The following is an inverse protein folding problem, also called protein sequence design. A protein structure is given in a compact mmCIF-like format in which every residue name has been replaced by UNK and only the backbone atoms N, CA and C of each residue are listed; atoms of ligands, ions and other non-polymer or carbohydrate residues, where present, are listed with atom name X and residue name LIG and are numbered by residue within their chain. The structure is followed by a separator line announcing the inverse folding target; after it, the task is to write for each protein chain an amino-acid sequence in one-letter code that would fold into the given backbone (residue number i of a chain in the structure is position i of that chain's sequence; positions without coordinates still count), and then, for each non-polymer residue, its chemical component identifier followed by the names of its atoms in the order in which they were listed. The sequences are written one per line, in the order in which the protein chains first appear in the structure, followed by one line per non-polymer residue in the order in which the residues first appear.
data_IF_591531348106
#
_entry.id   IF_591531348106
#
_cell.length_a   1.000
_cell.length_b   1.000
_cell.length_c   1.000
_cell.angle_alpha   90.00
_cell.angle_beta   90.00
_cell.angle_gamma   90.00
#
_symmetry.space_group_name_H-M   'P 1'
#
loop_
_entity.id
_entity.type
_entity.pdbx_description
1 polymer ?
#
# COMPACT_ATOMS: atom_id res chain seq x y z
N UNK A 1 24.97 7.97 4.86
CA UNK A 1 24.09 8.49 3.27
C UNK A 1 23.30 8.80 3.49
N UNK A 2 22.20 10.21 3.82
CA UNK A 2 21.02 10.09 3.31
C UNK A 2 20.72 10.87 2.19
N UNK A 3 19.95 10.14 1.71
CA UNK A 3 19.06 10.52 0.31
C UNK A 3 19.34 9.20 -0.54
N UNK A 4 20.14 8.34 -0.74
CA UNK A 4 20.33 7.21 -1.48
C UNK A 4 19.30 6.29 -1.20
N UNK A 5 18.11 6.05 -2.56
CA UNK A 5 16.91 4.82 -2.29
C UNK A 5 17.79 3.60 -2.77
N UNK A 6 18.61 3.45 -2.69
CA UNK A 6 19.54 1.74 -2.66
C UNK A 6 20.77 2.01 -2.25
N UNK A 7 21.79 0.60 -2.47
CA UNK A 7 22.75 0.45 -2.07
C UNK A 7 23.38 -0.63 -2.35
N UNK A 8 24.07 -1.41 -2.56
CA UNK A 8 24.68 -2.69 -2.65
C UNK A 8 26.35 -2.52 -2.56
N UNK A 9 27.02 -3.17 -1.24
CA UNK A 9 28.15 -3.59 -1.28
C UNK A 9 29.33 -3.97 -1.97
N UNK A 10 30.10 -3.31 -2.72
CA UNK A 10 31.04 -3.61 -3.90
C UNK A 10 32.02 -4.89 -3.22
N UNK A 11 32.06 -4.91 -2.30
CA UNK A 11 33.19 -5.73 -1.56
C UNK A 11 32.37 -6.89 -1.18
N UNK A 12 31.20 -7.34 -1.25
CA UNK A 12 30.52 -8.55 -1.20
C UNK A 12 29.64 -9.39 -2.84
N UNK A 13 30.08 -8.41 -3.83
CA UNK A 13 29.51 -8.34 -4.87
C UNK A 13 30.70 -9.29 -5.54
N UNK A 14 30.30 -9.96 -6.93
CA UNK A 14 30.85 -10.25 -7.75
C UNK A 14 31.62 -9.29 -8.58
N UNK A 15 32.60 -9.27 -9.10
CA UNK A 15 33.72 -8.62 -9.87
C UNK A 15 33.23 -7.90 -10.84
N UNK A 16 31.94 -8.36 -11.58
CA UNK A 16 31.64 -7.43 -12.60
C UNK A 16 31.10 -6.30 -12.25
N UNK A 17 30.79 -5.97 -11.13
CA UNK A 17 30.00 -4.86 -10.70
C UNK A 17 30.48 -2.93 -11.31
N UNK A 18 29.78 -2.46 -12.17
CA UNK A 18 30.47 -0.95 -11.89
C UNK A 18 29.47 -0.05 -11.68
N UNK A 19 29.73 1.09 -10.53
CA UNK A 19 29.27 2.20 -10.06
C UNK A 19 28.50 2.99 -11.56
N UNK A 20 29.15 2.74 -12.74
CA UNK A 20 28.85 3.77 -13.65
C UNK A 20 27.33 2.69 -14.69
N UNK A 21 27.30 1.23 -14.57
CA UNK A 21 26.32 0.83 -14.94
C UNK A 21 24.84 1.16 -13.76
N UNK A 22 25.20 1.08 -12.79
CA UNK A 22 24.01 1.59 -11.26
C UNK A 22 23.45 2.76 -11.43
N UNK A 23 24.41 3.93 -11.84
CA UNK A 23 23.84 5.16 -12.21
C UNK A 23 23.01 5.11 -13.33
N UNK A 24 23.27 4.53 -14.15
CA UNK A 24 22.19 4.28 -15.62
C UNK A 24 21.07 3.85 -15.28
N UNK A 25 20.73 2.51 -14.06
CA UNK A 25 19.32 1.48 -14.05
C UNK A 25 18.70 2.85 -12.97
N UNK A 26 19.12 3.45 -11.85
CA UNK A 26 18.56 4.08 -11.26
C UNK A 26 17.98 5.15 -12.07
N UNK A 27 18.39 5.67 -13.31
CA UNK A 27 17.72 6.60 -14.19
C UNK A 27 16.77 6.06 -14.81
N UNK A 28 16.85 4.74 -15.60
CA UNK A 28 15.96 3.85 -16.64
C UNK A 28 15.12 3.69 -15.52
N UNK A 29 15.02 3.24 -14.18
CA UNK A 29 14.28 2.89 -13.65
C UNK A 29 13.12 4.50 -13.05
N UNK A 30 13.92 5.36 -13.06
CA UNK A 30 12.82 6.76 -12.49
C UNK A 30 12.43 7.11 -13.62
N UNK A 31 12.51 6.77 -14.53
CA UNK A 31 11.81 7.21 -16.28
C UNK A 31 10.95 6.60 -16.57
N UNK A 32 10.81 5.09 -15.98
CA UNK A 32 9.49 4.38 -16.52
C UNK A 32 8.36 4.70 -15.36
N UNK A 33 8.75 4.64 -14.21
CA UNK A 33 7.98 5.09 -13.18
C UNK A 33 7.06 6.02 -13.30
N UNK A 34 8.16 7.61 -13.81
CA UNK A 34 7.10 8.75 -14.14
C UNK A 34 6.02 7.92 -14.87
N UNK A 35 6.88 7.46 -16.14
CA UNK A 35 5.54 7.09 -16.83
C UNK A 35 4.54 6.11 -16.61
N UNK A 36 4.17 5.61 -15.79
CA UNK A 36 3.54 4.84 -15.52
C UNK A 36 2.77 5.95 -14.58
N UNK A 37 3.25 6.28 -13.47
CA UNK A 37 2.49 7.39 -12.56
C UNK A 37 1.65 8.30 -13.74
N UNK A 38 2.55 8.95 -14.61
CA UNK A 38 1.91 9.76 -15.52
C UNK A 38 0.76 9.03 -16.35
N UNK A 39 1.11 7.61 -16.31
CA UNK A 39 -0.22 6.92 -17.50
C UNK A 39 -1.38 6.74 -16.58
N UNK A 40 -0.94 6.49 -14.92
CA UNK A 40 -2.16 6.31 -14.40
C UNK A 40 -3.08 7.24 -13.27
N UNK A 41 -2.12 8.91 -13.12
CA UNK A 41 -3.45 9.94 -12.99
C UNK A 41 -3.53 10.13 -14.19
N UNK A 42 -3.13 10.01 -15.69
CA UNK A 42 -4.08 10.60 -16.97
C UNK A 42 -6.06 10.12 -17.00
N UNK A 43 -5.37 8.18 -15.87
CA UNK A 43 -6.61 7.52 -16.29
C UNK A 43 -7.43 7.50 -15.26
N UNK A 44 -6.81 7.75 -14.00
CA UNK A 44 -8.15 8.58 -12.98
C UNK A 44 -8.73 9.97 -12.82
N UNK A 45 -7.85 10.90 -13.77
CA UNK A 45 -8.55 12.19 -13.92
C UNK A 45 -9.29 11.86 -15.55
N UNK A 46 -9.18 11.00 -16.35
CA UNK A 46 -10.12 10.81 -17.21
C UNK A 46 -11.53 9.98 -16.42
N UNK A 47 -11.16 9.05 -15.35
CA UNK A 47 -12.22 8.53 -14.51
C UNK A 47 -12.95 9.75 -14.38
N UNK A 48 -12.61 10.41 -13.12
CA UNK A 48 -13.04 11.22 -12.62
C UNK A 48 -13.78 12.48 -13.26
N UNK A 49 -13.27 12.91 -14.40
CA UNK A 49 -14.02 13.78 -15.79
C UNK A 49 -15.10 13.12 -16.27
N UNK A 50 -15.28 11.35 -16.20
CA UNK A 50 -16.26 10.35 -16.76
C UNK A 50 -17.49 10.54 -15.57
N UNK A 51 -16.80 10.22 -14.36
CA UNK A 51 -17.93 10.22 -13.51
C UNK A 51 -18.77 11.47 -12.91
N UNK A 52 -17.79 12.93 -13.21
CA UNK A 52 -18.79 14.14 -12.88
C UNK A 52 -19.62 14.55 -14.22
N UNK A 53 -19.48 14.11 -15.36
CA UNK A 53 -20.18 14.34 -16.03
C UNK A 53 -21.84 13.19 -16.21
N UNK A 54 -21.19 12.19 -15.91
CA UNK A 54 -22.53 11.63 -15.58
C UNK A 54 -23.19 11.58 -14.69
N UNK A 55 -22.79 12.01 -13.56
CA UNK A 55 -23.91 12.61 -12.25
C UNK A 55 -23.94 13.69 -12.92
N UNK A 56 -23.85 14.90 -13.21
CA UNK A 56 -24.40 16.06 -14.06
C UNK A 56 -25.30 15.71 -14.84
N UNK A 57 -25.45 14.68 -15.13
CA UNK A 57 -26.65 14.47 -16.15
C UNK A 57 -27.70 13.79 -15.07
N UNK A 58 -27.58 13.12 -14.11
CA UNK A 58 -28.49 12.56 -12.94
C UNK A 58 -29.20 13.97 -12.41
N UNK A 59 -28.14 14.99 -11.96
CA UNK A 59 -28.48 15.91 -10.92
C UNK A 59 -28.98 17.15 -11.40
N UNK A 60 -28.27 17.76 -12.81
CA UNK A 60 -28.67 18.24 -13.40
C UNK A 60 -28.61 19.80 -12.99
N UNK A 61 -28.11 20.78 -13.93
CA UNK A 61 -27.26 22.29 -13.82
C UNK A 61 -28.45 22.96 -12.69
N UNK A 62 -29.58 22.82 -12.67
CA UNK A 62 -30.17 23.70 -11.81
C UNK A 62 -30.67 23.27 -10.69
N UNK A 63 -30.42 21.43 -10.46
CA UNK A 63 -30.51 21.53 -9.08
C UNK A 63 -29.13 21.41 -8.48
N UNK A 64 -27.86 21.41 -9.33
CA UNK A 64 -26.50 21.56 -8.43
C UNK A 64 -26.40 22.99 -8.24
N UNK A 65 -27.08 23.95 -8.76
CA UNK A 65 -27.03 25.05 -7.99
C UNK A 65 -27.58 25.62 -7.03
N UNK A 66 -29.32 24.66 -6.73
CA UNK A 66 -29.71 24.85 -5.85
C UNK A 66 -28.87 23.52 -4.75
N UNK A 67 -28.34 22.73 -4.62
CA UNK A 67 -27.67 21.95 -4.01
C UNK A 67 -26.86 22.87 -3.36
N UNK A 68 -25.76 23.32 -4.09
CA UNK A 68 -24.55 24.27 -3.95
C UNK A 68 -25.40 25.48 -3.07
N UNK A 69 -26.38 26.29 -3.54
CA UNK A 69 -27.12 27.39 -2.36
C UNK A 69 -27.53 27.20 -0.98
N UNK A 70 -27.81 25.57 -1.09
CA UNK A 70 -28.30 25.00 0.18
C UNK A 70 -27.24 24.72 1.18
N UNK A 71 -26.15 24.08 0.64
CA UNK A 71 -25.27 23.50 1.46
C UNK A 71 -24.08 24.50 1.98
N UNK A 72 -24.37 26.16 0.84
CA UNK A 72 -23.52 27.60 1.31
C UNK A 72 -24.36 27.66 2.34
N UNK A 73 -25.26 27.99 2.70
CA UNK A 73 -26.28 28.23 3.73
C UNK A 73 -26.38 27.28 4.96
N UNK A 74 -26.38 25.99 5.18
CA UNK A 74 -26.30 25.69 6.26
C UNK A 74 -25.55 24.72 6.44
N UNK A 75 -24.35 24.73 5.21
CA UNK A 75 -22.43 24.24 5.79
C UNK A 75 -22.05 25.00 7.20
N UNK A 76 -21.64 24.80 8.14
CA UNK A 76 -20.71 25.66 8.80
C UNK A 76 -19.38 25.81 8.66
N UNK A 77 -19.31 27.12 8.23
CA UNK A 77 -18.04 28.02 8.39
C UNK A 77 -16.84 26.73 8.47
N UNK A 78 -15.49 26.29 8.07
CA UNK A 78 -14.79 25.46 8.68
C UNK A 78 -13.70 26.22 9.56
N UNK A 79 -13.91 25.50 10.70
CA UNK A 79 -12.64 26.11 12.00
C UNK A 79 -11.50 26.76 11.43
N UNK A 80 -10.43 27.33 11.62
CA UNK A 80 -9.68 28.02 11.54
C UNK A 80 -8.62 27.38 11.44
N UNK A 81 -7.72 27.37 10.53
CA UNK A 81 -6.47 26.79 10.43
C UNK A 81 -5.44 26.58 11.73
N UNK A 82 -5.42 25.32 11.93
CA UNK A 82 -4.89 25.22 13.67
C UNK A 82 -5.91 24.84 14.69
N UNK A 83 -7.09 25.61 14.47
CA UNK A 83 -8.44 24.65 15.92
C UNK A 83 -9.34 23.39 14.93
N UNK A 84 -9.02 22.88 14.39
CA UNK A 84 -9.75 21.99 13.50
C UNK A 84 -9.77 20.96 14.43
N UNK A 85 -10.69 20.48 15.25
CA UNK A 85 -10.73 19.12 16.17
C UNK A 85 -11.99 18.32 15.76
N UNK A 86 -12.16 18.57 13.46
CA UNK A 86 -13.26 17.45 13.40
C UNK A 86 -12.19 16.03 13.54
N UNK A 87 -11.02 16.21 13.54
CA UNK A 87 -10.28 14.79 13.52
C UNK A 87 -9.94 14.12 15.29
N UNK A 88 -10.48 15.05 16.10
CA UNK A 88 -10.45 15.06 17.43
C UNK A 88 -11.99 14.70 18.04
N UNK A 89 -11.96 13.51 18.49
CA UNK A 89 -13.14 12.87 18.74
C UNK A 89 -13.67 13.49 20.33
N UNK A 90 -15.11 14.53 20.30
CA UNK A 90 -15.94 14.28 20.95
C UNK A 90 -16.99 14.46 20.49
N UNK A 91 -18.17 13.92 21.00
CA UNK A 91 -19.20 13.29 20.67
C UNK A 91 -19.99 14.26 20.30
N UNK A 92 -19.95 15.34 20.73
CA UNK A 92 -21.07 16.36 20.16
C UNK A 92 -20.37 16.78 18.95
N UNK A 93 -19.43 16.64 17.97
CA UNK A 93 -19.15 16.82 16.55
C UNK A 93 -19.39 15.51 16.15
N UNK A 94 -19.76 14.48 16.26
CA UNK A 94 -20.58 13.41 15.47
C UNK A 94 -21.70 13.66 15.63
N UNK A 95 -23.02 13.61 16.64
CA UNK A 95 -23.93 14.33 16.89
C UNK A 95 -24.01 15.29 15.58
N UNK A 96 -23.11 16.48 15.09
CA UNK A 96 -23.34 17.71 14.78
C UNK A 96 -23.52 16.81 13.35
N UNK A 97 -22.46 16.39 12.65
CA UNK A 97 -22.29 15.76 11.12
C UNK A 97 -23.01 15.15 11.16
N UNK A 98 -23.89 13.85 11.71
CA UNK A 98 -24.34 13.06 11.73
C UNK A 98 -25.98 14.01 11.46
N UNK A 99 -26.16 15.19 11.87
CA UNK A 99 -26.85 15.62 11.82
C UNK A 99 -27.07 16.72 10.27
N UNK A 100 -26.15 16.89 9.99
CA UNK A 100 -25.59 17.99 8.34
C UNK A 100 -25.99 16.55 7.69
N UNK A 101 -25.30 15.68 7.61
CA UNK A 101 -25.92 14.26 6.43
C UNK A 101 -27.16 14.48 6.87
N UNK A 102 -27.97 14.21 7.53
CA UNK A 102 -29.48 13.95 7.84
C UNK A 102 -30.06 14.77 6.72
N UNK A 103 -29.92 16.07 7.30
CA UNK A 103 -30.40 17.46 6.45
C UNK A 103 -29.74 17.32 4.99
N UNK A 104 -28.76 16.93 4.39
CA UNK A 104 -28.31 17.10 3.32
C UNK A 104 -29.21 16.16 2.47
N UNK A 105 -29.29 14.46 3.01
CA UNK A 105 -30.21 13.86 2.38
C UNK A 105 -31.87 14.13 2.59
N UNK A 106 -32.76 15.07 3.30
CA UNK A 106 -33.69 15.20 3.46
C UNK A 106 -33.90 16.31 2.49
N UNK A 107 -33.07 17.14 2.28
CA UNK A 107 -33.20 18.30 1.42
C UNK A 107 -33.00 17.62 -0.19
N UNK A 108 -32.01 16.55 -0.43
CA UNK A 108 -32.18 15.81 -1.62
C UNK A 108 -33.40 14.95 -2.02
N UNK A 109 -33.81 14.53 -1.06
CA UNK A 109 -34.99 13.74 -0.98
C UNK A 109 -36.19 14.65 -1.29
N UNK A 110 -36.69 15.90 -1.16
CA UNK A 110 -37.47 16.89 -0.87
C UNK A 110 -37.34 17.24 -2.72
N UNK A 111 -35.97 17.57 -3.00
CA UNK A 111 -36.24 18.19 -4.61
C UNK A 111 -35.88 17.20 -5.69
N UNK A 112 -36.29 15.33 -5.17
CA UNK A 112 -36.19 14.34 -5.94
C UNK A 112 -35.24 14.02 -6.53
N UNK A 113 -33.72 14.32 -6.13
CA UNK A 113 -32.76 13.57 -6.52
C UNK A 113 -32.17 11.98 -6.60
N UNK A 114 -32.24 11.31 -7.55
CA UNK A 114 -32.46 10.31 -7.59
C UNK A 114 -30.81 9.47 -7.37
N UNK A 115 -31.14 9.42 -5.58
CA UNK A 115 -29.98 9.07 -4.96
C UNK A 115 -29.70 7.03 -4.96
N UNK A 116 -30.37 6.88 -5.35
CA UNK A 116 -29.92 5.15 -6.14
C UNK A 116 -28.78 5.21 -7.40
N UNK A 117 -29.65 6.32 -7.72
CA UNK A 117 -28.56 6.46 -9.37
C UNK A 117 -27.11 7.19 -8.86
N UNK A 118 -27.02 7.68 -8.26
CA UNK A 118 -26.22 8.22 -7.70
C UNK A 118 -25.11 7.42 -6.96
N UNK A 119 -25.60 6.73 -6.53
CA UNK A 119 -24.77 5.40 -5.25
C UNK A 119 -24.48 4.57 -6.53
N UNK A 120 -25.00 4.12 -7.17
CA UNK A 120 -24.75 2.86 -8.55
C UNK A 120 -23.71 3.39 -9.57
N UNK A 121 -23.72 4.97 -9.97
CA UNK A 121 -22.83 5.31 -10.56
C UNK A 121 -21.51 5.64 -9.62
N UNK A 122 -21.18 5.74 -8.53
CA UNK A 122 -20.53 5.86 -7.42
C UNK A 122 -19.62 4.73 -7.51
N UNK A 123 -20.58 3.31 -6.87
CA UNK A 123 -20.31 1.96 -7.60
C UNK A 123 -19.51 1.69 -8.72
N UNK A 124 -19.83 1.79 -9.70
CA UNK A 124 -19.48 1.61 -11.27
C UNK A 124 -18.11 2.49 -10.95
N UNK A 125 -17.86 3.48 -10.47
CA UNK A 125 -16.95 4.11 -11.15
C UNK A 125 -16.00 3.58 -9.42
N UNK A 126 -16.44 3.09 -8.82
CA UNK A 126 -14.98 2.82 -7.50
C UNK A 126 -14.84 1.02 -8.39
N UNK A 127 -15.44 0.36 -9.03
CA UNK A 127 -14.66 -0.82 -9.67
C UNK A 127 -13.91 -0.50 -10.86
N UNK A 128 -13.92 0.83 -11.57
CA UNK A 128 -13.34 1.19 -12.35
C UNK A 128 -11.74 1.28 -12.03
N UNK A 129 -11.80 2.06 -10.60
CA UNK A 129 -10.70 3.08 -10.19
C UNK A 129 -10.20 1.44 -10.04
N UNK A 130 -10.55 0.88 -8.90
CA UNK A 130 -10.10 -0.76 -8.62
C UNK A 130 -9.13 -1.66 -9.58
N UNK A 131 -9.92 -1.51 -10.85
CA UNK A 131 -9.39 -2.53 -11.47
C UNK A 131 -7.79 -0.97 -12.34
N UNK A 132 -7.69 0.23 -12.16
CA UNK A 132 -6.88 0.52 -12.66
C UNK A 132 -5.85 0.29 -11.85
N UNK A 133 -5.92 0.19 -10.41
CA UNK A 133 -5.32 0.73 -9.22
C UNK A 133 -4.73 -0.85 -8.89
N UNK A 134 -5.05 -1.86 -9.41
CA UNK A 134 -4.73 -3.37 -8.95
C UNK A 134 -4.14 -3.66 -9.47
N UNK A 135 -2.66 -4.56 -8.84
CA UNK A 135 -1.61 -5.07 -9.92
C UNK A 135 -2.72 -6.39 -10.39
N UNK A 136 -2.09 -6.41 -11.64
CA UNK A 136 -2.32 -8.16 -12.09
C UNK A 136 -2.05 -9.02 -11.20
N UNK A 137 -3.01 -9.65 -10.40
CA UNK A 137 -2.33 -10.64 -9.28
C UNK A 137 -1.08 -11.75 -9.79
N UNK A 138 -0.14 -11.98 -10.09
CA UNK A 138 0.79 -12.90 -10.22
C UNK A 138 0.48 -13.76 -9.82
N UNK A 139 -0.23 -14.85 -10.57
CA UNK A 139 -0.78 -16.23 -10.02
C UNK A 139 0.53 -16.90 -9.72
N UNK A 140 0.11 -17.32 -8.49
CA UNK A 140 1.97 -17.67 -7.20
C UNK A 140 0.96 -18.88 -6.88
N UNK A 141 1.44 -20.31 -6.67
CA UNK A 141 1.38 -21.40 -5.32
C UNK A 141 1.50 -20.79 -4.38
N UNK A 142 0.39 -20.58 -3.67
CA UNK A 142 0.27 -20.77 -2.32
C UNK A 142 1.53 -20.53 -1.07
N UNK A 143 1.92 -18.74 -1.03
CA UNK A 143 1.82 -18.50 0.59
C UNK A 143 1.30 -19.47 1.61
N UNK A 144 2.31 -20.05 2.77
CA UNK A 144 1.86 -20.16 3.80
C UNK A 144 2.95 -18.88 4.59
N UNK A 145 1.68 -18.60 5.61
CA UNK A 145 2.43 -17.91 6.41
C UNK A 145 1.78 -18.83 7.79
N UNK A 146 3.50 -19.38 8.52
CA UNK A 146 3.79 -19.97 9.99
C UNK A 146 3.70 -18.76 10.90
N UNK A 147 2.82 -18.75 11.54
CA UNK A 147 2.69 -18.25 12.94
C UNK A 147 3.03 -19.34 14.23
N UNK A 148 4.73 -19.15 14.61
CA UNK A 148 4.86 -19.95 15.62
C UNK A 148 3.63 -19.64 16.91
N UNK A 149 2.87 -20.62 17.31
CA UNK A 149 2.24 -20.96 18.38
C UNK A 149 3.43 -20.06 19.39
N UNK A 150 2.39 -19.35 20.35
CA UNK A 150 3.93 -18.95 21.64
C UNK A 150 4.02 -19.78 22.06
N UNK A 151 5.27 -19.89 21.35
CA UNK A 151 6.64 -20.70 22.49
C UNK A 151 7.49 -19.71 22.64
N UNK A 152 6.80 -20.03 24.14
CA UNK A 152 7.90 -19.83 25.41
C UNK A 152 9.35 -19.74 24.79
N UNK A 153 9.75 -19.49 24.85
CA UNK A 153 11.25 -19.27 24.59
C UNK A 153 12.19 -20.23 25.61
N UNK A 154 12.09 -21.21 25.89
CA UNK A 154 12.93 -22.20 26.68
C UNK A 154 13.02 -23.54 26.05
N UNK A 155 14.35 -22.99 24.68
CA UNK A 155 15.52 -23.93 24.74
C UNK A 155 16.13 -23.22 23.35
N UNK A 156 17.49 -23.91 23.37
CA UNK A 156 18.01 -23.79 22.55
C UNK A 156 18.11 -24.28 20.96
N UNK A 157 17.87 -23.39 20.04
CA UNK A 157 17.66 -23.31 18.89
C UNK A 157 18.41 -24.71 18.04
N UNK A 158 17.73 -26.19 18.14
CA UNK A 158 18.81 -26.84 17.44
C UNK A 158 18.31 -27.10 16.23
N UNK A 159 19.31 -26.15 14.92
CA UNK A 159 18.79 -26.58 13.77
C UNK A 159 18.56 -27.73 13.08
N UNK A 160 18.01 -28.59 12.56
CA UNK A 160 17.82 -29.63 12.04
C UNK A 160 18.69 -29.77 10.57
N UNK A 161 19.58 -31.23 11.26
CA UNK A 161 20.74 -30.98 10.00
C UNK A 161 20.32 -30.63 8.42
N UNK A 162 20.77 -30.17 7.68
CA UNK A 162 20.50 -30.10 6.13
C UNK A 162 20.41 -31.16 5.86
N UNK A 163 19.36 -31.84 4.93
CA UNK A 163 19.27 -32.77 3.67
C UNK A 163 20.64 -32.68 2.56
N UNK A 164 20.98 -33.19 2.93
CA UNK A 164 22.78 -32.77 2.11
C UNK A 164 22.49 -32.98 0.88
N UNK A 165 21.42 -33.21 0.08
CA UNK A 165 21.32 -33.47 -1.63
C UNK A 165 20.39 -32.14 -2.09
N UNK A 166 19.98 -31.28 -1.24
CA UNK A 166 19.06 -30.01 -1.13
C UNK A 166 20.08 -28.59 -0.84
N UNK A 167 21.02 -27.91 -1.52
CA UNK A 167 22.00 -27.08 -1.54
C UNK A 167 21.08 -25.92 -0.83
N UNK A 168 20.93 -25.44 0.13
CA UNK A 168 19.43 -24.34 0.62
C UNK A 168 20.74 -23.32 0.78
N UNK A 169 20.97 -22.24 0.59
CA UNK A 169 21.20 -20.90 0.32
C UNK A 169 20.67 -20.33 1.76
N UNK A 170 21.41 -19.81 2.56
CA UNK A 170 20.71 -19.28 3.83
C UNK A 170 21.52 -17.92 4.35
N UNK A 171 20.75 -16.94 3.94
CA UNK A 171 21.54 -15.33 3.97
C UNK A 171 20.61 -14.95 5.59
N UNK A 172 21.96 -14.56 6.64
CA UNK A 172 21.51 -13.35 7.63
C UNK A 172 21.68 -12.15 7.02
N UNK A 173 21.02 -11.55 8.32
CA UNK A 173 21.46 -9.60 8.21
C UNK A 173 22.36 -9.34 8.24
N UNK A 174 22.92 -7.83 7.82
CA UNK A 174 23.97 -7.34 7.11
C UNK A 174 23.89 -7.73 5.12
N UNK A 175 22.23 -7.91 5.03
CA UNK A 175 22.50 -8.04 3.52
C UNK A 175 23.20 -7.23 2.49
N UNK A 176 23.80 -8.10 1.36
CA UNK A 176 25.11 -7.27 0.70
C UNK A 176 23.91 -6.14 -0.26
N UNK A 177 22.99 -5.98 -0.53
CA UNK A 177 22.09 -4.94 -1.03
C UNK A 177 20.71 -4.60 -0.05
N UNK A 178 20.57 -3.37 -0.34
CA UNK A 178 18.75 -2.40 -0.34
C UNK A 178 18.60 -1.86 -1.08
N UNK A 179 17.20 -1.63 -1.29
CA UNK A 179 16.79 -1.08 -2.15
C UNK A 179 15.44 -0.58 -1.25
N UNK A 180 14.76 0.98 -1.18
CA UNK A 180 14.12 1.47 -1.45
C UNK A 180 13.08 1.60 -2.84
N UNK A 181 12.67 0.45 -2.53
CA UNK A 181 12.14 -0.11 -4.72
C UNK A 181 11.16 1.82 -4.69
N UNK A 182 9.90 1.10 -4.21
CA UNK A 182 8.68 1.79 -5.10
C UNK A 182 8.32 2.73 -3.96
N UNK A 183 7.77 3.57 -4.52
CA UNK A 183 7.06 4.92 -3.79
C UNK A 183 5.51 5.48 -4.95
N UNK A 184 4.69 5.24 -4.53
CA UNK A 184 3.97 6.37 -5.47
C UNK A 184 2.77 6.80 -4.39
N UNK A 185 2.19 7.98 -5.09
CA UNK A 185 1.54 8.57 -4.16
C UNK A 185 0.57 9.45 -5.53
N UNK A 186 -1.03 9.53 -4.81
CA UNK A 186 -2.11 10.18 -6.08
C UNK A 186 -2.94 10.42 -5.18
N UNK A 187 -3.93 12.00 -5.15
CA UNK A 187 -4.50 12.30 -4.70
C UNK A 187 -5.85 12.97 -5.76
N UNK A 188 -6.76 13.80 -5.36
CA UNK A 188 -7.37 13.99 -5.92
C UNK A 188 -8.21 15.40 -5.08
N UNK A 189 -8.94 16.17 -5.77
CA UNK A 189 -9.75 17.26 -5.19
C UNK A 189 -8.65 17.79 -3.75
N UNK A 190 -9.01 17.83 -2.27
CA UNK A 190 -8.35 18.37 -1.23
C UNK A 190 -7.53 17.69 -0.55
N UNK A 191 -7.06 16.22 -1.07
CA UNK A 191 -6.54 14.94 -0.91
C UNK A 191 -4.93 15.74 -0.69
N UNK A 192 -4.71 15.38 0.47
CA UNK A 192 -3.16 15.74 0.91
C UNK A 192 -2.80 14.46 1.47
N UNK A 193 -1.11 13.89 0.80
CA UNK A 193 -0.24 12.68 1.18
C UNK A 193 0.67 13.92 2.24
N UNK A 194 0.57 13.37 3.11
CA UNK A 194 1.40 14.35 4.73
C UNK A 194 2.91 13.18 4.80
N UNK A 195 2.45 12.19 4.49
CA UNK A 195 3.99 11.31 4.67
C UNK A 195 3.91 10.01 3.94
N UNK A 196 5.19 9.77 3.62
CA UNK A 196 5.31 8.53 2.32
C UNK A 196 7.04 8.24 2.85
N UNK A 197 6.99 7.75 4.34
CA UNK A 197 8.80 8.12 4.57
C UNK A 197 9.34 6.37 4.33
N UNK A 198 10.39 6.48 3.84
CA UNK A 198 10.85 4.72 4.01
C UNK A 198 11.55 4.50 5.33
N UNK A 199 11.05 3.46 6.18
CA UNK A 199 11.76 3.21 7.75
C UNK A 199 13.05 1.94 7.17
N UNK A 200 13.56 1.57 5.84
CA UNK A 200 14.62 1.03 5.61
C UNK A 200 15.60 1.06 5.97
N UNK A 201 16.48 0.25 6.72
CA UNK A 201 17.26 0.70 7.96
C UNK A 201 18.26 -0.54 7.78
N UNK A 202 19.80 -0.77 6.86
CA UNK A 202 20.13 -1.78 6.54
C UNK A 202 21.15 -2.24 7.67
N UNK A 203 21.54 -1.31 8.34
CA UNK A 203 22.01 -2.25 9.56
C UNK A 203 21.45 -3.08 10.13
N UNK A 204 20.01 -2.55 11.04
CA UNK A 204 19.32 -3.45 11.73
C UNK A 204 18.31 -4.38 10.69
N UNK A 205 18.49 -4.63 9.51
CA UNK A 205 17.71 -5.24 8.45
C UNK A 205 15.81 -4.88 8.29
N UNK A 206 15.73 -3.71 8.91
CA UNK A 206 14.72 -3.39 8.97
C UNK A 206 13.85 -2.92 7.40
N UNK A 207 12.50 -3.43 7.16
CA UNK A 207 11.88 -2.87 6.12
C UNK A 207 10.87 -2.24 6.54
N UNK A 208 10.06 -1.44 5.70
CA UNK A 208 8.57 -1.09 6.26
C UNK A 208 8.90 0.57 6.25
N UNK A 209 6.98 1.23 6.36
CA UNK A 209 7.52 2.87 5.51
C UNK A 209 6.22 3.13 6.75
N UNK A 210 6.16 3.97 6.64
CA UNK A 210 5.10 5.33 7.20
C UNK A 210 4.36 6.37 5.74
N UNK A 211 2.93 5.84 5.31
CA UNK A 211 2.15 6.58 4.78
C UNK A 211 1.53 6.70 5.41
N UNK A 212 0.96 8.56 5.13
CA UNK A 212 -0.24 8.78 5.88
C UNK A 212 -1.44 9.99 5.24
N UNK A 213 -2.22 10.05 4.73
CA UNK A 213 -2.55 10.65 4.11
C UNK A 213 -4.33 11.43 4.44
N UNK A 214 -4.92 12.11 3.86
CA UNK A 214 -5.78 12.60 4.71
C UNK A 214 -6.42 13.47 3.46
N UNK A 215 -7.91 13.83 3.64
CA UNK A 215 -9.04 14.83 3.31
C UNK A 215 -9.73 14.89 4.06
N UNK A 216 -9.65 16.42 3.87
CA UNK A 216 -10.71 16.85 5.05
C UNK A 216 -12.14 17.45 4.25
N UNK A 217 -12.27 17.49 2.73
CA UNK A 217 -13.62 18.10 2.42
C UNK A 217 -13.47 17.17 1.06
N UNK A 218 -13.87 15.79 0.84
CA UNK A 218 -13.86 15.42 -0.37
C UNK A 218 -14.96 15.68 -1.19
N UNK A 219 -14.72 16.23 -2.52
CA UNK A 219 -15.54 16.62 -3.28
C UNK A 219 -17.04 15.15 -3.74
N UNK A 220 -17.42 15.47 -4.68
CA UNK A 220 -18.59 14.07 -4.93
C UNK A 220 -17.85 13.00 -5.31
N UNK A 221 -16.66 13.11 -5.83
CA UNK A 221 -15.36 12.04 -6.28
C UNK A 221 -14.00 12.18 -6.36
N UNK A 222 -13.82 12.19 -4.80
CA UNK A 222 -12.41 11.84 -4.59
C UNK A 222 -11.35 10.60 -4.42
N UNK A 223 -10.05 10.70 -4.94
CA UNK A 223 -9.78 9.31 -4.58
C UNK A 223 -8.18 9.57 -4.07
N UNK A 224 -7.69 9.03 -2.70
CA UNK A 224 -6.39 8.92 -2.39
C UNK A 224 -5.37 7.46 -2.82
N UNK A 225 -4.32 7.51 -3.15
CA UNK A 225 -4.02 6.67 -2.95
C UNK A 225 -2.06 6.79 -2.38
N UNK A 226 -1.39 6.09 -2.14
CA UNK A 226 -0.81 5.68 -1.44
C UNK A 226 0.06 4.34 -1.69
N UNK A 227 1.24 4.10 -1.92
CA UNK A 227 2.28 2.69 -1.45
C UNK A 227 3.65 3.47 -1.24
N UNK A 228 4.34 2.29 -0.70
CA UNK A 228 6.26 2.44 -0.49
C UNK A 228 6.15 1.15 -0.18
N UNK A 229 7.70 0.08 -1.20
CA UNK A 229 8.09 -0.66 -1.27
C UNK A 229 9.85 -0.11 -1.10
N UNK A 230 10.23 -1.63 -0.26
CA UNK A 230 11.61 -1.44 0.12
C UNK A 230 12.00 -2.85 0.93
N UNK A 231 13.20 -3.28 0.94
CA UNK A 231 13.80 -4.29 0.88
C UNK A 231 15.17 -4.40 0.85
N UNK A 232 15.65 -5.89 0.81
CA UNK A 232 17.26 -5.97 0.61
C UNK A 232 17.17 -7.17 -0.34
N UNK A 233 19.02 -7.36 -0.94
CA UNK A 233 18.94 -7.63 -1.89
C UNK A 233 19.77 -8.92 -1.87
N UNK A 234 19.88 -10.22 -2.40
CA UNK A 234 21.22 -11.46 -2.30
C UNK A 234 21.14 -11.92 -3.05
N UNK A 235 22.57 -12.29 -4.01
CA UNK A 235 22.64 -12.87 -4.47
C UNK A 235 22.51 -14.04 -4.25
N UNK A 236 22.19 -15.03 -5.15
CA UNK A 236 22.14 -16.29 -5.41
C UNK A 236 22.42 -17.17 -6.75
N UNK A 237 22.81 -18.46 -6.69
CA UNK A 237 23.17 -19.17 -7.85
C UNK A 237 22.51 -20.51 -7.60
N UNK A 238 22.05 -20.63 -8.81
CA UNK A 238 21.03 -21.60 -9.19
C UNK A 238 21.77 -23.33 -9.24
N UNK A 239 21.27 -24.10 -8.22
CA UNK A 239 21.99 -25.43 -7.59
C UNK A 239 21.75 -26.33 -8.89
N UNK A 240 20.62 -26.45 -9.64
CA UNK A 240 20.14 -27.26 -10.59
C UNK A 240 18.66 -26.42 -11.27
N UNK A 241 18.31 -26.95 -12.36
CA UNK A 241 17.21 -26.61 -12.96
C UNK A 241 15.92 -26.14 -12.64
N UNK A 242 15.21 -25.45 -12.45
CA UNK A 242 13.92 -25.61 -11.18
C UNK A 242 13.50 -24.18 -11.10
N UNK A 243 12.44 -24.38 -10.45
CA UNK A 243 11.86 -23.21 -9.35
C UNK A 243 12.27 -23.00 -8.45
N UNK A 244 12.46 -21.64 -7.75
CA UNK A 244 13.06 -21.82 -6.84
C UNK A 244 12.05 -21.23 -5.44
N UNK A 245 12.23 -22.05 -4.57
CA UNK A 245 11.46 -21.97 -3.08
C UNK A 245 11.97 -20.91 -2.50
N UNK A 246 11.67 -20.04 -2.10
CA UNK A 246 12.26 -18.61 -1.61
C UNK A 246 11.63 -18.92 0.35
N UNK A 247 12.19 -19.05 1.35
CA UNK A 247 11.79 -18.96 2.90
C UNK A 247 12.23 -17.62 3.47
N UNK A 248 11.52 -16.77 4.24
CA UNK A 248 12.14 -15.76 4.81
C UNK A 248 11.29 -15.63 6.23
N UNK A 249 12.37 -15.38 7.31
CA UNK A 249 11.57 -15.11 8.45
C UNK A 249 11.15 -13.72 8.32
N UNK A 250 10.08 -12.86 9.26
CA UNK A 250 9.98 -11.70 9.33
C UNK A 250 9.66 -11.35 11.29
N UNK A 251 10.30 -10.60 11.47
CA UNK A 251 9.99 -10.12 12.52
C UNK A 251 9.37 -8.66 12.96
N UNK A 252 7.81 -8.37 13.39
CA UNK A 252 7.60 -7.32 13.46
C UNK A 252 7.85 -6.16 14.78
N UNK A 253 8.57 -5.06 13.84
CA UNK A 253 9.29 -4.28 14.58
C UNK A 253 7.82 -2.87 15.59
N UNK A 254 6.99 -2.70 14.72
CA UNK A 254 5.53 -2.04 14.82
C UNK A 254 4.71 -2.34 13.75
N UNK A 255 3.72 -2.71 13.89
CA UNK A 255 2.43 -2.16 12.70
C UNK A 255 1.38 -1.91 13.42
N UNK A 256 1.03 -0.71 12.91
CA UNK A 256 0.13 0.08 12.89
C UNK A 256 -0.63 1.10 11.56
N UNK A 257 -2.62 0.36 11.76
CA UNK A 257 -3.21 0.89 10.68
C UNK A 257 -4.06 2.15 11.15
N UNK A 258 -4.64 3.14 10.90
CA UNK A 258 -4.98 3.71 10.77
C UNK A 258 -6.21 4.51 9.78
N UNK A 259 -7.59 4.26 9.50
CA UNK A 259 -8.51 4.50 8.66
C UNK A 259 -9.85 5.17 9.51
N UNK A 260 -9.67 6.61 9.48
CA UNK A 260 -10.81 7.44 10.39
C UNK A 260 -11.22 7.86 9.57
N UNK A 261 -12.60 7.87 9.46
CA UNK A 261 -13.51 9.00 8.73
C UNK A 261 -14.62 9.70 9.16
N UNK A 262 -14.80 10.65 8.68
CA UNK A 262 -16.34 11.43 9.37
C UNK A 262 -17.30 12.12 8.06
N UNK A 263 -18.30 12.29 8.33
CA UNK A 263 -19.48 12.46 7.71
C UNK A 263 -19.23 13.97 7.62
N UNK A 264 -19.39 14.22 5.98
CA UNK A 264 -19.96 15.88 5.82
C UNK A 264 -20.59 16.05 4.82
N UNK A 265 -21.11 17.20 4.78
CA UNK A 265 -22.01 17.62 4.12
C UNK A 265 -22.50 17.15 2.67
N UNK A 266 -23.38 16.30 2.56
CA UNK A 266 -23.56 15.60 1.81
C UNK A 266 -24.42 14.43 1.78
N UNK A 267 -24.54 12.76 0.28
CA UNK A 267 -24.86 11.52 1.14
C UNK A 267 -23.52 10.60 1.51
N UNK A 268 -22.54 11.30 1.90
CA UNK A 268 -21.45 10.54 2.61
C UNK A 268 -21.50 9.45 2.39
N UNK A 269 -20.33 8.75 1.54
CA UNK A 269 -20.10 6.97 1.01
C UNK A 269 -18.54 6.87 0.47
N UNK A 270 -17.79 5.99 1.54
CA UNK A 270 -16.54 5.61 1.35
C UNK A 270 -16.79 4.73 1.21
N UNK A 271 -15.32 4.37 0.55
CA UNK A 271 -14.48 3.04 0.35
C UNK A 271 -13.20 2.99 0.40
N UNK A 272 -12.21 2.35 1.63
CA UNK A 272 -10.97 2.60 1.25
C UNK A 272 -10.58 1.41 2.24
N UNK A 273 -9.07 0.98 1.71
CA UNK A 273 -8.34 -0.07 2.86
C UNK A 273 -7.20 0.17 2.99
N UNK A 274 -6.46 -0.44 4.04
CA UNK A 274 -5.03 -0.46 3.99
C UNK A 274 -4.72 -2.05 4.05
N UNK A 275 -3.02 -1.88 3.67
CA UNK A 275 -2.98 -3.53 3.87
C UNK A 275 -1.32 -3.14 3.89
N UNK A 276 -0.70 -4.26 4.26
CA UNK A 276 0.61 -4.40 3.74
C UNK A 276 0.80 -5.94 3.19
N UNK A 277 2.15 -6.29 2.15
CA UNK A 277 2.06 -7.10 1.32
C UNK A 277 3.59 -7.31 1.67
N UNK A 278 4.11 -8.46 1.38
CA UNK A 278 5.56 -9.11 1.64
C UNK A 278 6.05 -9.24 -0.01
N UNK A 279 6.86 -8.78 -0.30
CA UNK A 279 6.98 -9.00 -2.05
C UNK A 279 8.43 -9.72 -2.03
N UNK A 280 8.28 -10.37 -2.71
CA UNK A 280 9.90 -11.21 -3.13
C UNK A 280 10.00 -11.13 -4.55
N UNK A 281 10.85 -11.05 -5.26
CA UNK A 281 11.61 -10.49 -6.86
C UNK A 281 12.43 -10.81 -6.70
N UNK A 282 12.61 -11.67 -8.13
CA UNK A 282 14.06 -12.28 -8.76
C UNK A 282 14.05 -11.99 -9.81
N UNK A 283 15.71 -11.13 -9.97
CA UNK A 283 16.25 -10.71 -11.03
C UNK A 283 17.09 -11.83 -11.71
N UNK A 284 17.58 -11.20 -13.26
CA UNK A 284 18.55 -12.03 -13.64
C UNK A 284 20.01 -11.30 -13.48
N UNK A 285 19.64 -9.81 -12.87
CA UNK A 285 20.56 -8.93 -12.26
C UNK A 285 20.05 -7.83 -11.81
N UNK A 286 20.96 -7.47 -11.06
CA UNK A 286 20.27 -6.40 -10.18
C UNK A 286 19.43 -5.29 -10.64
N UNK A 287 20.24 -5.00 -11.66
CA UNK A 287 19.97 -3.57 -13.04
C UNK A 287 18.82 -3.65 -13.10
N UNK A 288 17.89 -4.73 -13.61
CA UNK A 288 16.42 -5.17 -14.00
C UNK A 288 15.75 -3.91 -13.03
N UNK A 289 15.22 -3.78 -14.00
CA UNK A 289 13.46 -2.95 -13.65
C UNK A 289 12.59 -3.23 -13.62
N UNK A 290 12.71 -4.64 -14.56
CA UNK A 290 11.50 -5.75 -14.00
C UNK A 290 12.01 -6.87 -13.33
N UNK A 291 11.20 -7.32 -12.73
CA UNK A 291 11.97 -8.79 -12.30
C UNK A 291 11.41 -9.99 -13.20
N UNK A 292 12.21 -10.86 -13.27
CA UNK A 292 12.00 -12.16 -14.08
C UNK A 292 10.65 -12.98 -13.50
N UNK A 293 10.69 -12.77 -11.95
CA UNK A 293 9.48 -13.55 -11.61
C UNK A 293 9.36 -12.45 -10.32
N UNK A 294 7.84 -12.18 -9.95
CA UNK A 294 7.44 -11.31 -8.38
C UNK A 294 6.27 -12.42 -7.85
N UNK A 295 6.31 -12.16 -6.85
CA UNK A 295 5.33 -12.63 -5.99
C UNK A 295 4.88 -12.13 -4.85
N UNK A 296 3.97 -11.35 -4.11
CA UNK A 296 3.55 -10.25 -3.61
C UNK A 296 2.11 -11.00 -2.61
N UNK A 297 2.65 -11.48 -1.58
CA UNK A 297 1.61 -11.65 -0.54
C UNK A 297 0.83 -10.65 -0.12
N UNK A 298 -0.04 -10.41 -0.79
CA UNK A 298 -1.16 -9.12 -0.15
C UNK A 298 -2.10 -9.39 1.17
N UNK A 299 -2.38 -10.99 1.93
CA UNK A 299 -2.45 -11.23 3.07
C UNK A 299 -1.12 -11.56 4.12
N UNK A 300 -0.15 -11.28 3.66
CA UNK A 300 0.87 -10.63 4.48
C UNK A 300 0.44 -10.76 6.04
N UNK A 301 -0.53 -8.81 5.97
CA UNK A 301 -1.10 -8.48 6.84
C UNK A 301 -2.73 -7.80 6.45
N UNK A 302 -3.42 -8.45 6.61
CA UNK A 302 -4.37 -7.84 6.56
C UNK A 302 -4.77 -6.68 7.51
N UNK A 303 -5.00 -5.46 6.53
CA UNK A 303 -5.40 -4.52 7.62
C UNK A 303 -6.28 -3.76 7.47
N UNK A 304 -7.08 -2.74 7.61
CA UNK A 304 -8.21 -2.18 7.32
C UNK A 304 -9.24 -2.28 6.22
N UNK A 305 -10.43 -2.74 6.19
CA UNK A 305 -11.15 -2.44 5.16
C UNK A 305 -12.30 -1.75 5.56
N UNK A 306 -12.68 -0.70 5.15
CA UNK A 306 -14.17 0.17 5.54
C UNK A 306 -15.12 1.02 4.55
N UNK A 307 -15.99 0.54 4.78
CA UNK A 307 -16.94 1.27 3.93
C UNK A 307 -18.10 1.48 4.21
N UNK A 308 -19.30 2.32 3.92
CA UNK A 308 -20.19 2.94 4.37
C UNK A 308 -20.34 4.69 4.19
N UNK A 309 -20.75 5.16 5.04
CA UNK A 309 -20.82 6.38 5.52
C UNK A 309 -19.28 6.70 6.41
N UNK A 310 -19.31 7.89 6.11
CA UNK A 310 -17.83 8.85 7.47
C UNK A 310 -18.29 8.37 8.85
N UNK A 311 -19.36 7.91 9.52
CA UNK A 311 -19.18 7.48 10.77
C UNK A 311 -18.66 5.99 10.90
N UNK A 312 -18.45 5.24 9.98
CA UNK A 312 -18.36 4.26 10.16
C UNK A 312 -16.94 3.23 10.13
N UNK A 313 -16.27 4.21 10.56
CA UNK A 313 -14.59 4.06 10.87
C UNK A 313 -14.24 2.65 11.12
N UNK A 314 -13.07 2.26 10.71
CA UNK A 314 -12.72 1.34 11.82
C UNK A 314 -11.77 1.53 12.80
N UNK A 315 -10.93 2.73 12.77
CA UNK A 315 -10.64 3.59 13.33
C UNK A 315 -9.14 2.72 13.81
N UNK A 316 -8.57 3.07 14.80
CA UNK A 316 -6.86 2.31 15.08
C UNK A 316 -6.68 0.91 15.30
N UNK A 317 -6.16 0.24 14.25
CA UNK A 317 -5.26 -0.90 15.04
C UNK A 317 -4.21 -1.41 14.67
N UNK A 318 -3.92 -1.70 15.89
CA UNK A 318 -2.55 -2.96 15.49
C UNK A 318 -2.59 -4.52 15.11
N UNK A 319 -2.61 -4.62 13.75
CA UNK A 319 -3.08 -5.95 13.66
C UNK A 319 -1.67 -6.96 13.61
N UNK A 320 -0.50 -6.40 14.04
CA UNK A 320 0.71 -7.29 14.50
C UNK A 320 1.42 -7.11 15.77
N UNK A 321 1.15 -7.90 16.85
CA UNK A 321 2.17 -7.26 17.57
C UNK A 321 3.28 -7.48 17.93
N UNK A 322 4.21 -6.02 18.25
CA UNK A 322 5.72 -6.08 18.39
C UNK A 322 6.39 -7.53 18.77
N UNK A 323 7.52 -7.61 18.06
CA UNK A 323 8.63 -9.23 18.35
C UNK A 323 7.75 -10.34 18.00
N UNK A 324 6.33 -10.04 16.97
CA UNK A 324 5.84 -11.29 16.29
C UNK A 324 6.58 -11.97 15.47
N UNK A 325 6.77 -12.65 14.93
CA UNK A 325 7.80 -13.56 14.30
C UNK A 325 6.77 -14.47 13.41
N UNK A 326 7.23 -14.33 11.84
CA UNK A 326 6.21 -15.29 10.92
C UNK A 326 7.44 -15.24 9.67
N UNK A 327 7.07 -16.79 9.02
CA UNK A 327 7.78 -17.24 8.46
C UNK A 327 6.53 -17.45 6.90
N UNK A 328 7.57 -16.72 6.24
CA UNK A 328 6.62 -17.05 4.56
C UNK A 328 7.45 -17.63 3.11
N UNK A 329 6.54 -18.78 3.06
CA UNK A 329 7.33 -19.55 1.87
C UNK A 329 6.77 -19.09 0.40
N UNK A 330 7.93 -18.65 -0.13
CA UNK A 330 7.32 -18.11 -1.85
C UNK A 330 7.57 -18.64 -2.70
N UNK A 331 7.07 -19.19 -3.73
CA UNK A 331 7.65 -19.82 -5.07
C UNK A 331 7.67 -19.57 -6.10
N UNK A 332 8.63 -19.50 -7.23
CA UNK A 332 8.58 -18.48 -8.38
C UNK A 332 7.82 -19.64 -9.55
N UNK A 333 7.45 -18.52 -10.02
CA UNK A 333 5.81 -18.89 -11.34
C UNK A 333 6.82 -19.14 -12.67
N UNK A 334 8.21 -19.26 -12.88
CA UNK A 334 8.99 -19.76 -13.73
C UNK A 334 10.10 -20.51 -13.50
N UNK A 335 10.80 -21.35 -14.10
CA UNK A 335 11.76 -21.77 -13.46
C UNK A 335 13.60 -21.14 -14.11
N UNK A 336 14.44 -21.46 -13.72
CA UNK A 336 16.00 -20.99 -13.72
C UNK A 336 16.63 -22.04 -14.27
N UNK A 337 17.58 -22.09 -15.22
CA UNK A 337 18.80 -22.94 -15.27
C UNK A 337 19.50 -23.43 -14.32
N UNK A 338 20.11 -24.22 -14.00
CA UNK A 338 21.25 -24.33 -13.43
C UNK A 338 22.71 -23.80 -13.18
N UNK A 339 23.50 -23.23 -12.43
CA UNK A 339 24.56 -22.36 -12.57
C UNK A 339 24.47 -20.61 -12.98
N UNK A 340 23.18 -20.55 -12.75
CA UNK A 340 23.10 -18.99 -13.42
C UNK A 340 22.97 -18.28 -11.70
N UNK A 341 23.66 -17.09 -11.78
CA UNK A 341 23.40 -16.01 -10.93
C UNK A 341 21.94 -15.39 -11.41
N UNK A 342 21.88 -15.34 -9.81
CA UNK A 342 20.73 -14.43 -9.93
C UNK A 342 20.23 -13.45 -8.28
N UNK A 343 19.62 -12.58 -8.60
CA UNK A 343 19.07 -11.65 -7.64
C UNK A 343 17.83 -11.88 -6.76
N UNK A 344 17.74 -11.88 -5.74
CA UNK A 344 16.48 -11.73 -4.83
C UNK A 344 16.31 -10.79 -4.23
N UNK A 345 15.12 -9.91 -4.25
CA UNK A 345 14.58 -9.35 -3.37
C UNK A 345 13.40 -9.72 -2.60
N UNK A 346 13.69 -9.30 -1.17
CA UNK A 346 12.86 -9.53 -0.22
C UNK A 346 12.52 -8.11 0.49
N UNK A 347 10.99 -8.22 0.76
CA UNK A 347 10.71 -6.42 1.58
C UNK A 347 9.58 -6.78 1.71
N UNK A 348 9.05 -5.34 1.92
CA UNK A 348 7.69 -4.82 2.58
C UNK A 348 7.11 -4.49 2.11
N UNK A 349 5.78 -3.84 1.50
CA UNK A 349 4.85 -3.08 0.90
C UNK A 349 3.72 -2.37 1.77
N UNK A 350 3.86 -1.10 2.04
CA UNK A 350 2.66 -0.86 2.69
C UNK A 350 1.94 -0.33 1.63
N UNK A 351 0.41 -0.26 1.84
CA UNK A 351 -0.56 0.31 0.55
C UNK A 351 -1.62 1.12 1.56
N UNK A 352 -2.35 2.46 0.78
CA UNK A 352 -3.71 2.40 1.29
C UNK A 352 -4.29 3.41 0.08
N UNK A 353 -5.31 2.94 0.07
CA UNK A 353 -6.36 3.10 -1.06
C UNK A 353 -7.52 4.07 -0.01
N UNK A 354 -8.26 4.70 -0.89
CA UNK A 354 -9.45 5.50 -0.79
C UNK A 354 -10.48 5.77 -1.87
N UNK A 355 -11.71 5.55 -1.95
CA UNK A 355 -12.33 6.43 -2.83
C UNK A 355 -13.35 7.17 -1.77
N UNK A 356 -13.66 8.15 -1.36
CA UNK A 356 -14.51 9.26 -0.81
C UNK A 356 -14.91 10.12 -1.28
N UNK A 357 -16.70 10.33 -1.03
CA UNK A 357 -17.53 11.27 -1.40
C UNK A 357 -18.36 11.83 0.04
N UNK A 358 -17.91 13.10 -0.14
CA UNK A 358 -18.45 13.75 1.19
C UNK A 358 -17.98 12.98 2.38
N UNK A 359 -17.33 12.78 2.13
CA UNK A 359 -16.31 12.14 3.78
C UNK A 359 -14.67 12.56 4.12
N UNK A 360 -14.79 13.31 5.20
CA UNK A 360 -13.47 13.59 6.00
C UNK A 360 -12.62 12.33 5.60
N UNK A 361 -11.53 11.79 5.53
CA UNK A 361 -10.51 10.78 6.07
C UNK A 361 -9.36 11.31 6.45
N UNK A 362 -8.86 10.64 7.44
CA UNK A 362 -7.43 10.55 8.13
C UNK A 362 -6.73 9.04 8.07
N UNK A 363 -5.70 8.97 7.07
CA UNK A 363 -5.80 7.12 7.45
C UNK A 363 -4.32 7.18 7.53
N UNK A 364 -3.86 6.27 8.00
CA UNK A 364 -2.00 5.87 7.89
C UNK A 364 -1.71 4.43 7.81
N UNK A 365 -0.60 3.61 7.37
CA UNK A 365 0.04 2.37 7.38
C UNK A 365 1.31 3.13 7.81
N UNK A 366 1.74 2.30 9.05
CA UNK A 366 3.13 2.63 10.00
C UNK A 366 3.61 1.05 10.54
N UNK A 367 4.74 0.77 9.26
CA UNK A 367 4.71 -0.55 9.97
C UNK A 367 6.72 -0.63 9.28
N UNK A 368 7.08 -1.64 10.26
CA UNK A 368 8.19 -1.84 10.22
C UNK A 368 8.52 -3.32 10.48
N UNK A 369 9.67 -4.20 9.73
CA UNK A 369 9.59 -5.38 9.79
C UNK A 369 11.18 -5.88 9.79
N UNK A 370 11.87 -6.63 10.53
CA UNK A 370 13.02 -7.05 10.53
C UNK A 370 13.06 -8.59 9.86
N UNK A 371 13.65 -8.17 8.93
CA UNK A 371 14.01 -9.31 8.32
C UNK A 371 15.42 -10.06 8.58
N UNK A 372 14.56 -11.27 9.50
CA UNK A 372 15.98 -12.37 10.42
C UNK A 372 16.77 -12.79 9.21
N UNK A 373 16.50 -13.59 8.70
CA UNK A 373 16.61 -14.72 7.83
C UNK A 373 15.95 -14.58 5.97
N UNK A 374 16.85 -15.45 5.09
CA UNK A 374 16.49 -15.38 3.87
C UNK A 374 16.67 -16.58 3.46
N UNK A 375 16.21 -17.74 3.42
CA UNK A 375 16.75 -18.91 2.87
C UNK A 375 16.35 -18.99 1.22
N UNK A 376 16.77 -19.61 0.02
CA UNK A 376 16.77 -19.61 -0.79
C UNK A 376 17.12 -21.42 -1.70
N UNK A 377 16.46 -21.91 -2.39
CA UNK A 377 16.76 -23.55 -2.56
C UNK A 377 16.15 -23.45 -4.23
N UNK A 378 16.60 -24.16 -4.86
CA UNK A 378 16.46 -24.58 -6.31
C UNK A 378 16.21 -25.65 -6.02
N UNK A 379 14.67 -25.96 -6.95
CA UNK A 379 13.86 -26.88 -6.64
C UNK A 379 13.62 -27.59 -8.08
#
# INVERSE_FOLDING_TARGET
MKGEKFFIDDNRVPAEFSAKRFGRFLTSEQSQRQKEEARLERALHTLQEKYRAEEMKLIGSEMREKLTEYTRKNRRPDPKPGEDSRLLESGFLAEERCRQRIQSLRFAQDVKLDLNGLVKLRRAASLEFEKLIKPVESATHRTTVEQPEQAVFNEPFVLPHPNPLVSEATFFPNYPGWWDRSAQNSASGDGQIKRNDSYLWWDASRSGSCIHSKNKDAGDFDYLMSHRENGFLVPFKTTQNGILRIRFDVECAFSQHCLETWDEWGWSDYTAWTNEAAVASVFWKWEDVTPATESVDLHFVWGLDGHGDGESSPGVVYPVPAAQLRTLTVYTNMSFPANVNLWIYIGTKQRFYGIINDVSINTFVNAGWYIRRIQVNSI
#
